data_IF_952910033486
#
_entry.id   IF_952910033486
#
_cell.length_a   1.000
_cell.length_b   1.000
_cell.length_c   1.000
_cell.angle_alpha   90.00
_cell.angle_beta   90.00
_cell.angle_gamma   90.00
#
_symmetry.space_group_name_H-M   'P 1'
#
loop_
_entity.id
_entity.type
_entity.pdbx_description
1 polymer ?
#
# COMPACT_ATOMS: atom_id res chain seq x y z
N UNK A 1 -24.60 -7.04 15.41
CA UNK A 1 -23.58 -6.77 13.80
C UNK A 1 -21.74 -6.81 14.40
N UNK A 2 -20.94 -6.87 13.81
CA UNK A 2 -19.94 -7.73 14.31
C UNK A 2 -18.80 -6.95 13.50
N UNK A 3 -18.85 -6.33 12.83
CA UNK A 3 -17.75 -5.44 12.12
C UNK A 3 -17.91 -3.85 12.36
N UNK A 4 -17.14 -3.24 12.75
CA UNK A 4 -17.74 -1.49 12.82
C UNK A 4 -17.11 -0.83 11.48
N UNK A 5 -15.53 -1.43 11.14
CA UNK A 5 -15.27 -0.73 10.27
C UNK A 5 -13.99 -1.80 9.39
N UNK A 6 -13.51 -1.07 8.74
CA UNK A 6 -11.83 -1.65 8.44
C UNK A 6 -11.01 -0.89 9.06
N UNK A 7 -10.33 -1.37 9.87
CA UNK A 7 -9.21 -0.73 10.14
C UNK A 7 -8.00 -0.71 9.85
N UNK A 8 -7.54 -1.67 9.45
CA UNK A 8 -5.75 -1.23 8.12
C UNK A 8 -5.28 -2.63 7.29
N UNK A 9 -4.85 -2.20 6.36
CA UNK A 9 -4.15 -3.40 5.74
C UNK A 9 -3.21 -3.12 5.67
N UNK A 10 -2.06 -4.52 6.21
CA UNK A 10 -0.74 -4.65 5.93
C UNK A 10 -0.26 -4.94 5.14
N UNK A 11 1.00 -4.15 4.67
CA UNK A 11 1.90 -4.88 3.31
C UNK A 11 2.80 -4.91 4.19
N UNK A 12 3.55 -6.08 4.02
CA UNK A 12 5.57 -6.58 4.36
C UNK A 12 5.77 -5.91 3.67
N UNK A 13 7.40 -5.16 3.87
CA UNK A 13 8.36 -4.41 3.14
C UNK A 13 9.62 -5.21 3.68
N UNK A 14 10.70 -4.55 2.58
CA UNK A 14 11.74 -5.17 2.40
C UNK A 14 12.76 -3.22 2.81
N UNK A 15 12.61 -2.44 2.15
CA UNK A 15 12.46 -1.24 2.00
C UNK A 15 11.31 -0.11 2.69
N UNK A 16 11.28 -0.01 4.33
CA UNK A 16 10.30 0.52 4.43
C UNK A 16 10.34 2.06 3.91
N UNK A 17 11.21 2.89 4.28
CA UNK A 17 11.53 4.47 4.51
C UNK A 17 10.89 4.84 2.50
N UNK A 18 12.03 3.91 1.30
CA UNK A 18 11.18 3.92 0.07
C UNK A 18 9.53 3.66 0.14
N UNK A 19 9.03 2.96 0.63
CA UNK A 19 7.92 2.60 0.41
C UNK A 19 6.74 3.54 1.32
N UNK A 20 6.90 4.20 2.28
CA UNK A 20 6.51 5.42 2.98
C UNK A 20 6.72 6.38 1.87
N UNK A 21 7.61 6.99 1.80
CA UNK A 21 7.68 8.08 0.28
C UNK A 21 6.68 7.69 -0.44
N UNK A 22 6.82 6.43 -1.29
CA UNK A 22 5.44 6.82 -2.34
C UNK A 22 4.31 6.61 -1.85
N UNK A 23 3.66 6.34 -0.79
CA UNK A 23 2.50 6.26 -0.88
C UNK A 23 2.00 8.20 0.35
N UNK A 24 3.22 8.40 0.70
CA UNK A 24 3.71 10.06 1.28
C UNK A 24 3.07 10.79 0.08
N UNK A 25 3.96 10.37 -1.30
CA UNK A 25 3.47 11.13 -2.58
C UNK A 25 2.42 10.60 -3.19
N UNK A 26 1.75 9.72 -3.22
CA UNK A 26 0.57 9.25 -3.13
C UNK A 26 -0.11 10.30 -2.84
N UNK A 27 -0.31 10.90 -0.94
CA UNK A 27 -1.22 11.76 -0.36
C UNK A 27 -1.46 11.18 0.64
N UNK A 28 -0.82 10.00 1.29
CA UNK A 28 -0.82 9.65 2.31
C UNK A 28 -0.40 10.30 3.20
N UNK A 29 -0.68 10.93 4.60
CA UNK A 29 0.04 10.88 5.79
C UNK A 29 1.03 9.94 6.58
N UNK A 30 1.96 10.69 6.78
CA UNK A 30 2.85 9.25 7.86
C UNK A 30 2.05 10.00 9.92
N UNK A 31 1.63 8.49 10.21
CA UNK A 31 0.84 8.79 11.32
C UNK A 31 1.98 8.40 12.36
N UNK A 32 2.60 7.98 12.37
CA UNK A 32 3.54 7.25 13.29
C UNK A 32 4.62 5.88 12.53
N UNK A 33 5.99 5.69 13.19
CA UNK A 33 6.43 4.57 12.94
C UNK A 33 7.70 4.68 14.16
N UNK A 34 7.78 3.43 14.44
CA UNK A 34 8.29 2.97 15.84
C UNK A 34 8.75 1.11 15.38
N UNK A 35 9.51 1.26 16.45
CA UNK A 35 9.71 -0.67 16.66
C UNK A 35 8.82 -1.31 17.17
N UNK A 36 8.44 -2.43 16.64
CA UNK A 36 7.22 -3.56 17.55
C UNK A 36 8.08 -4.94 17.78
N UNK A 37 7.78 -5.14 18.70
CA UNK A 37 8.49 -6.23 19.33
C UNK A 37 8.11 -7.02 20.12
N UNK A 38 8.30 -7.63 21.24
CA UNK A 38 7.38 -8.21 22.43
C UNK A 38 7.06 -9.44 22.56
N UNK A 39 6.98 -10.15 23.44
CA UNK A 39 6.02 -11.86 23.57
C UNK A 39 4.83 -11.50 23.15
N UNK A 40 3.69 -9.88 23.48
CA UNK A 40 2.52 -10.26 23.04
C UNK A 40 1.98 -9.92 20.91
N UNK A 41 3.40 -9.30 21.00
CA UNK A 41 3.41 -9.54 19.08
C UNK A 41 3.59 -10.62 18.50
N UNK A 42 4.14 -11.43 19.40
CA UNK A 42 4.97 -12.95 19.15
C UNK A 42 3.30 -14.13 19.45
N UNK A 43 2.83 -13.71 20.38
CA UNK A 43 1.48 -14.37 20.33
C UNK A 43 0.07 -14.28 19.63
N UNK A 44 0.40 -12.96 19.23
CA UNK A 44 -0.59 -12.50 17.98
C UNK A 44 -0.54 -12.50 16.93
N UNK A 45 0.55 -12.98 16.15
CA UNK A 45 0.75 -12.91 14.70
C UNK A 45 1.62 -14.66 14.64
N UNK A 46 2.01 -15.44 15.81
CA UNK A 46 2.16 -16.63 15.47
C UNK A 46 3.79 -16.80 15.06
N UNK A 47 4.53 -16.66 15.61
CA UNK A 47 5.84 -16.15 15.27
C UNK A 47 6.90 -16.05 16.55
N UNK A 48 7.88 -16.70 16.37
CA UNK A 48 8.79 -16.51 17.34
C UNK A 48 9.81 -15.51 17.01
N UNK A 49 10.51 -15.01 18.43
CA UNK A 49 11.44 -13.29 18.36
C UNK A 49 11.34 -12.94 17.31
N UNK A 50 9.97 -11.86 17.84
CA UNK A 50 9.96 -11.32 16.31
C UNK A 50 10.43 -9.82 16.66
N UNK A 51 11.12 -9.27 15.30
CA UNK A 51 11.64 -7.80 15.51
C UNK A 51 11.13 -7.33 14.54
N UNK A 52 10.92 -6.09 14.76
CA UNK A 52 10.04 -5.32 13.36
C UNK A 52 9.97 -3.93 13.57
N UNK A 53 9.88 -2.85 12.13
CA UNK A 53 9.52 -1.52 12.72
C UNK A 53 8.30 -1.93 11.47
N UNK A 54 7.52 -0.80 12.45
CA UNK A 54 6.75 -0.43 11.62
C UNK A 54 5.92 1.03 11.51
N UNK A 55 5.28 1.28 10.41
CA UNK A 55 4.92 2.77 9.85
C UNK A 55 3.25 2.54 9.72
N UNK A 56 3.07 3.65 10.48
CA UNK A 56 0.86 3.86 9.99
C UNK A 56 0.97 5.05 9.26
N UNK A 57 0.34 5.13 8.25
CA UNK A 57 -0.21 5.98 7.31
C UNK A 57 -1.77 5.87 7.58
N UNK A 58 -2.32 7.19 7.31
CA UNK A 58 -3.81 7.58 7.32
C UNK A 58 -3.83 8.36 5.73
N UNK A 59 -5.20 7.92 5.39
CA UNK A 59 -5.54 8.79 4.31
C UNK A 59 -6.54 10.43 4.96
N UNK A 60 -6.18 11.51 3.77
CA UNK A 60 -5.92 12.69 4.54
C UNK A 60 -7.30 12.78 5.13
N UNK A 61 -8.67 12.33 5.23
CA UNK A 61 -9.91 12.41 5.48
C UNK A 61 -9.97 11.68 6.84
N UNK A 62 -8.71 10.44 7.08
CA UNK A 62 -8.63 10.16 8.59
C UNK A 62 -9.78 9.14 8.48
N UNK A 63 -10.06 8.37 7.42
CA UNK A 63 -11.17 7.62 7.48
C UNK A 63 -10.45 6.47 7.42
N UNK A 64 -8.99 5.74 6.81
CA UNK A 64 -8.78 4.94 6.07
C UNK A 64 -7.01 4.53 6.42
N UNK A 65 -6.59 4.07 6.74
CA UNK A 65 -5.19 3.28 7.35
C UNK A 65 -4.52 2.30 6.44
N UNK A 66 -3.05 2.63 6.62
CA UNK A 66 -2.08 1.12 6.04
C UNK A 66 -1.33 1.58 6.61
N UNK A 67 -0.94 0.21 7.13
CA UNK A 67 0.40 -0.53 8.12
C UNK A 67 1.18 -0.84 7.03
N UNK A 68 2.51 -0.51 7.21
CA UNK A 68 3.95 -1.52 6.46
C UNK A 68 4.60 -1.82 7.50
N UNK A 69 5.39 -3.04 7.31
CA UNK A 69 5.95 -4.08 8.71
C UNK A 69 7.20 -4.00 7.90
N UNK A 70 8.28 -4.13 8.09
CA UNK A 70 9.58 -4.78 7.87
C UNK A 70 10.09 -5.53 9.05
N UNK A 71 9.93 -6.78 8.35
CA UNK A 71 10.77 -7.56 9.70
C UNK A 71 12.29 -8.04 9.41
N UNK A 72 12.85 -7.65 11.05
CA UNK A 72 14.30 -7.57 10.66
C UNK A 72 14.40 -9.44 10.97
N UNK A 73 14.26 -10.06 12.42
CA UNK A 73 13.61 -11.43 12.50
C UNK A 73 11.93 -11.71 12.67
N UNK A 74 11.84 -12.75 12.24
CA UNK A 74 12.31 -13.91 11.44
C UNK A 74 12.16 -12.69 10.22
N UNK A 75 13.00 -13.35 9.21
CA UNK A 75 13.35 -12.57 7.74
C UNK A 75 12.42 -12.54 6.96
N UNK A 76 11.94 -11.46 6.26
CA UNK A 76 10.48 -11.45 5.15
C UNK A 76 11.30 -12.88 4.25
N UNK A 77 9.82 -13.50 4.17
CA UNK A 77 9.65 -14.17 2.58
C UNK A 77 9.06 -13.74 1.25
N UNK A 78 9.64 -13.84 0.43
CA UNK A 78 9.32 -12.87 -0.99
C UNK A 78 8.82 -13.96 -1.53
N UNK A 79 8.04 -13.49 -1.93
CA UNK A 79 6.79 -14.32 -2.83
C UNK A 79 7.05 -14.23 -4.28
N UNK A 80 7.01 -15.50 -5.16
CA UNK A 80 7.30 -15.73 -6.53
C UNK A 80 6.00 -15.75 -7.54
N UNK A 81 5.75 -15.02 -8.52
CA UNK A 81 6.69 -13.81 -9.10
C UNK A 81 6.30 -12.56 -8.10
N UNK A 82 7.72 -11.92 -8.20
CA UNK A 82 7.55 -10.43 -7.57
C UNK A 82 6.54 -9.52 -8.17
N UNK A 83 7.00 -9.82 -9.65
CA UNK A 83 5.94 -8.61 -9.87
C UNK A 83 4.61 -9.26 -10.85
N UNK A 84 3.77 -10.12 -10.21
CA UNK A 84 2.89 -10.89 -10.36
C UNK A 84 1.46 -10.32 -11.04
N UNK A 85 1.11 -10.68 -12.64
CA UNK A 85 0.04 -9.75 -12.96
C UNK A 85 -1.04 -9.58 -12.31
N UNK A 86 -1.51 -8.97 -13.20
CA UNK A 86 -3.15 -8.60 -12.10
C UNK A 86 -3.94 -9.52 -11.96
N UNK A 87 -3.88 -10.82 -12.57
CA UNK A 87 -5.05 -11.86 -12.28
C UNK A 87 -4.50 -12.44 -11.24
N UNK A 88 -3.13 -12.29 -10.63
CA UNK A 88 -2.42 -13.66 -9.89
C UNK A 88 -3.68 -13.79 -8.39
N UNK A 89 -3.74 -14.74 -8.11
CA UNK A 89 -4.50 -14.92 -6.78
C UNK A 89 -3.98 -14.68 -5.53
N UNK A 90 -4.83 -13.66 -4.50
CA UNK A 90 -4.62 -13.23 -3.35
C UNK A 90 -5.05 -11.89 -3.58
N UNK A 91 -4.71 -10.74 -2.52
CA UNK A 91 -4.93 -9.25 -2.60
C UNK A 91 -3.74 -8.45 -4.09
N UNK A 92 -4.48 -8.48 -4.54
CA UNK A 92 -3.62 -7.29 -5.59
C UNK A 92 -3.49 -6.22 -6.13
N UNK A 93 -4.68 -5.49 -5.11
CA UNK A 93 -4.40 -3.67 -5.68
C UNK A 93 -4.95 -3.30 -4.16
N UNK A 94 -4.78 -1.71 -3.98
CA UNK A 94 -5.48 -1.53 -2.87
C UNK A 94 -6.40 -0.11 -4.06
N UNK A 95 -7.18 0.63 -3.96
CA UNK A 95 -7.67 1.36 -4.65
C UNK A 95 -8.09 2.54 -4.24
N UNK A 96 -7.42 3.76 -4.14
CA UNK A 96 -7.85 5.48 -3.78
C UNK A 96 -8.55 6.34 -4.76
N UNK A 97 -9.23 6.65 -4.40
CA UNK A 97 -10.04 8.13 -5.13
C UNK A 97 -8.93 8.95 -5.07
N UNK A 98 -8.93 9.39 -6.46
CA UNK A 98 -7.90 10.89 -6.49
C UNK A 98 -8.60 12.04 -7.33
N UNK A 99 -8.17 13.04 -7.52
CA UNK A 99 -8.56 14.35 -7.40
C UNK A 99 -8.22 14.12 -9.13
N UNK A 100 -6.63 14.18 -9.54
CA UNK A 100 -5.92 14.23 -10.79
C UNK A 100 -5.51 13.49 -11.18
N UNK A 101 -6.08 12.60 -11.84
CA UNK A 101 -5.59 10.68 -12.13
C UNK A 101 -3.89 11.15 -12.54
N UNK A 102 -4.56 12.34 -13.32
CA UNK A 102 -2.60 11.98 -14.83
C UNK A 102 -1.72 12.95 -13.03
N UNK A 103 -2.09 13.97 -13.15
CA UNK A 103 -1.21 14.29 -11.95
C UNK A 103 -0.48 13.13 -11.46
N UNK A 104 -1.51 12.73 -10.37
CA UNK A 104 -0.90 11.56 -9.46
C UNK A 104 -0.15 10.35 -10.20
N UNK A 105 0.02 10.39 -11.24
CA UNK A 105 0.23 9.37 -12.26
C UNK A 105 1.92 10.07 -12.28
N UNK A 106 1.90 10.99 -12.53
CA UNK A 106 3.17 11.79 -13.09
C UNK A 106 4.10 12.03 -12.08
N UNK A 107 2.99 12.23 -11.08
CA UNK A 107 4.01 12.06 -9.68
C UNK A 107 4.82 10.65 -9.25
N UNK A 108 3.83 9.44 -9.12
CA UNK A 108 4.56 8.37 -8.88
C UNK A 108 5.56 7.70 -9.46
N UNK A 109 5.18 8.19 -11.43
CA UNK A 109 6.37 7.68 -12.10
C UNK A 109 7.26 8.96 -11.97
N UNK A 110 7.52 9.95 -11.00
CA UNK A 110 8.54 10.13 -11.00
C UNK A 110 9.59 9.82 -10.50
N UNK A 111 9.04 8.79 -9.08
CA UNK A 111 9.09 8.01 -7.91
C UNK A 111 9.80 6.83 -8.47
N UNK A 112 9.44 6.31 -9.67
CA UNK A 112 9.86 5.12 -10.61
C UNK A 112 8.70 3.99 -10.27
N UNK A 113 7.94 4.52 -10.16
CA UNK A 113 6.68 3.50 -10.63
C UNK A 113 5.99 3.36 -11.87
N UNK A 114 5.35 3.10 -12.41
CA UNK A 114 5.23 2.19 -13.63
C UNK A 114 3.36 1.91 -13.55
N UNK A 115 2.93 2.61 -14.69
CA UNK A 115 1.56 1.86 -15.17
C UNK A 115 1.48 0.39 -15.39
N UNK A 116 0.61 -0.64 -15.20
CA UNK A 116 0.41 -1.59 -15.38
C UNK A 116 -0.68 -1.90 -16.42
N UNK A 117 -1.22 -1.04 -16.80
CA UNK A 117 -1.67 -0.81 -18.59
C UNK A 117 -1.60 0.57 -18.59
N UNK A 118 -2.95 1.11 -19.27
CA UNK A 118 -3.09 2.27 -19.09
C UNK A 118 -4.51 3.43 -18.26
N UNK A 119 -4.13 4.44 -18.62
CA UNK A 119 -5.02 5.37 -18.02
C UNK A 119 -6.40 5.04 -18.59
N UNK A 120 -7.95 4.91 -18.10
CA UNK A 120 -8.65 4.35 -19.37
C UNK A 120 -9.69 5.27 -18.79
N UNK A 121 -10.17 5.85 -19.47
CA UNK A 121 -12.31 6.28 -18.99
C UNK A 121 -13.58 5.27 -18.94
N UNK A 122 -14.08 5.08 -17.63
CA UNK A 122 -15.11 4.14 -18.18
C UNK A 122 -16.15 5.37 -18.27
N UNK A 123 -16.77 5.39 -19.00
CA UNK A 123 -17.93 6.39 -19.95
C UNK A 123 -17.87 7.42 -19.24
N UNK A 124 -18.59 8.93 -18.94
CA UNK A 124 -18.42 9.91 -18.14
C UNK A 124 -18.70 10.07 -16.72
N UNK A 125 -17.91 8.54 -16.64
CA UNK A 125 -18.01 8.48 -15.19
C UNK A 125 -16.89 8.69 -13.61
N UNK A 126 -16.20 7.86 -14.71
CA UNK A 126 -14.60 7.20 -14.11
C UNK A 126 -13.53 7.51 -14.69
N UNK A 127 -11.78 7.95 -14.66
CA UNK A 127 -10.96 7.19 -15.31
C UNK A 127 -10.29 6.94 -14.18
N UNK A 128 -9.37 5.10 -14.68
CA UNK A 128 -9.33 4.30 -13.78
C UNK A 128 -7.53 4.01 -13.95
N UNK A 129 -7.08 3.62 -13.42
CA UNK A 129 -5.47 3.07 -13.87
C UNK A 129 -4.71 2.43 -12.71
N UNK A 130 -3.79 1.40 -12.87
CA UNK A 130 -2.90 0.53 -11.81
C UNK A 130 -1.75 1.12 -12.50
N UNK A 131 -1.17 1.14 -10.93
CA UNK A 131 0.11 1.62 -11.22
C UNK A 131 1.10 0.38 -10.03
N UNK A 132 2.12 0.37 -10.15
CA UNK A 132 3.17 -0.63 -9.60
C UNK A 132 4.26 0.41 -8.88
N UNK A 133 4.01 0.80 -7.58
CA UNK A 133 4.84 0.73 -7.02
C UNK A 133 6.60 0.12 -6.76
N UNK A 134 6.85 0.89 -5.96
CA UNK A 134 8.16 0.15 -5.06
C UNK A 134 7.92 -1.51 -4.85
N UNK A 135 8.69 -2.34 -5.07
CA UNK A 135 8.49 -3.85 -4.16
C UNK A 135 7.03 -4.51 -5.17
N UNK A 136 7.05 -4.31 -6.17
CA UNK A 136 5.90 -4.85 -6.80
C UNK A 136 4.34 -4.54 -6.46
N UNK A 137 4.24 -3.45 -5.39
CA UNK A 137 2.62 -2.93 -5.07
C UNK A 137 1.97 -2.36 -5.85
N UNK A 138 0.74 -2.99 -6.23
CA UNK A 138 -0.05 -2.27 -6.77
C UNK A 138 -0.94 -1.15 -6.21
N UNK A 139 -1.27 -0.19 -6.77
CA UNK A 139 -2.41 0.96 -6.14
C UNK A 139 -3.15 0.85 -7.11
N UNK A 140 -4.13 0.89 -7.32
CA UNK A 140 -5.54 1.27 -8.08
C UNK A 140 -5.69 3.04 -8.00
N UNK A 141 -6.27 3.84 -8.87
CA UNK A 141 -6.56 4.93 -8.69
C UNK A 141 -7.80 5.16 -9.70
N UNK A 142 -8.14 6.15 -9.13
CA UNK A 142 -9.61 6.54 -9.84
C UNK A 142 -10.15 7.77 -9.19
N UNK A 143 -10.42 8.70 -10.39
CA UNK A 143 -10.79 9.81 -10.32
C UNK A 143 -12.08 10.08 -10.91
N UNK A 144 -13.14 10.56 -10.48
CA UNK A 144 -14.54 10.47 -10.51
C UNK A 144 -14.73 12.01 -11.36
N UNK A 145 -15.47 11.78 -12.24
CA UNK A 145 -15.93 12.79 -13.46
C UNK A 145 -16.77 13.42 -13.02
N UNK A 146 -17.50 13.14 -12.58
CA UNK A 146 -19.22 13.72 -12.07
C UNK A 146 -19.30 14.04 -10.92
#
# INVERSE_FOLDING_TARGET
MTIQRMDNVLIVVNDLETVIEFFVELGMELEGKGPLEGRWVERVIGLDDVRQDIAMLRTPDGHSRLELARFHTPAAISPEPENAPANTLGIRRIMFAVDDIEDVVARLEAHGADLVGEIAQYLDIYRLCYVRGPEGIVVGLAEQLT
#
